data_IF_693432897665
#
_entry.id   IF_693432897665
#
_cell.length_a   1.000
_cell.length_b   1.000
_cell.length_c   1.000
_cell.angle_alpha   90.00
_cell.angle_beta   90.00
_cell.angle_gamma   90.00
#
_symmetry.space_group_name_H-M   'P 1'
#
loop_
_entity.id
_entity.type
_entity.pdbx_description
1 polymer ?
#
# COMPACT_ATOMS: atom_id res chain seq x y z
N UNK A 1 -1.25 19.41 -0.88
CA UNK A 1 -0.23 18.57 -0.03
C UNK A 1 -0.17 17.20 -0.79
N UNK A 2 0.38 16.52 -0.82
CA UNK A 2 0.75 14.88 -1.36
C UNK A 2 -0.17 14.36 -0.41
N UNK A 3 -0.74 13.26 -0.91
CA UNK A 3 -1.71 11.86 -0.72
C UNK A 3 -0.60 10.79 -1.25
N UNK A 4 -0.57 10.02 0.10
CA UNK A 4 0.38 8.59 -0.08
C UNK A 4 -0.35 7.96 -0.14
N UNK A 5 -0.25 6.56 -1.37
CA UNK A 5 -0.91 5.49 -1.50
C UNK A 5 0.41 4.14 -0.66
N UNK A 6 0.40 3.70 0.21
CA UNK A 6 1.04 2.52 0.31
C UNK A 6 0.85 1.40 0.23
N UNK A 7 1.87 0.74 -0.08
CA UNK A 7 1.90 -0.79 -0.43
C UNK A 7 1.67 -1.61 0.91
N UNK A 8 1.15 -2.95 0.70
CA UNK A 8 0.61 -3.37 1.64
C UNK A 8 1.49 -3.55 3.17
N UNK A 9 2.82 -4.02 2.61
CA UNK A 9 3.97 -4.32 3.81
C UNK A 9 3.90 -2.73 4.69
N UNK A 10 3.34 -1.59 4.27
CA UNK A 10 3.37 -0.66 4.96
C UNK A 10 2.40 -0.60 5.75
N UNK A 11 1.16 -0.94 5.82
CA UNK A 11 -0.05 -0.80 5.86
C UNK A 11 0.13 -2.10 7.31
N UNK A 12 0.63 -3.51 6.95
CA UNK A 12 1.02 -4.26 7.98
C UNK A 12 1.98 -3.84 8.71
N UNK A 13 2.54 -3.18 8.55
CA UNK A 13 3.87 -2.76 9.54
C UNK A 13 3.00 -1.44 10.44
N UNK A 14 2.34 -0.55 10.36
CA UNK A 14 1.59 0.21 10.95
C UNK A 14 0.24 -0.61 11.98
N UNK A 15 0.33 -1.31 11.56
CA UNK A 15 -0.90 -2.46 12.20
C UNK A 15 -0.41 -3.04 13.09
N UNK A 16 0.50 -3.78 12.81
CA UNK A 16 1.18 -4.48 14.18
C UNK A 16 2.88 -4.19 14.53
N UNK A 17 2.52 -4.03 16.01
CA UNK A 17 3.61 -3.52 16.79
C UNK A 17 4.77 -4.40 16.92
N UNK A 18 4.49 -6.07 16.51
CA UNK A 18 5.81 -6.85 16.45
C UNK A 18 6.57 -6.82 14.98
N UNK A 19 5.65 -5.94 13.85
CA UNK A 19 6.51 -5.89 12.29
C UNK A 19 7.72 -5.12 13.27
N UNK A 20 8.66 -5.83 12.15
CA UNK A 20 10.39 -5.26 12.38
C UNK A 20 10.32 -4.25 11.70
N UNK A 21 9.43 -3.42 11.06
CA UNK A 21 9.38 -1.96 10.71
C UNK A 21 8.41 -0.94 10.97
N UNK A 22 7.89 -1.74 12.53
CA UNK A 22 6.54 -1.10 12.96
C UNK A 22 6.91 0.44 13.13
N UNK A 23 8.17 0.56 13.94
CA UNK A 23 8.37 2.32 14.64
C UNK A 23 8.86 3.13 13.18
N UNK A 24 9.60 2.62 12.21
CA UNK A 24 9.26 3.05 10.57
C UNK A 24 8.20 3.66 10.32
N UNK A 25 7.22 2.62 10.16
CA UNK A 25 6.21 2.87 9.55
C UNK A 25 5.20 4.30 10.32
N UNK A 26 5.71 3.89 11.64
CA UNK A 26 4.84 4.98 12.81
C UNK A 26 5.64 6.13 12.69
N UNK A 27 6.85 6.43 12.60
CA UNK A 27 7.33 7.29 12.50
C UNK A 27 6.63 8.47 10.96
N UNK A 28 7.12 7.65 9.90
CA UNK A 28 6.56 8.42 8.91
C UNK A 28 5.21 8.64 9.09
N UNK A 29 3.92 7.52 9.28
CA UNK A 29 2.62 7.70 9.30
C UNK A 29 2.09 9.29 10.52
N UNK A 30 3.57 9.61 11.64
CA UNK A 30 2.56 10.67 12.10
C UNK A 30 3.04 11.85 11.74
N UNK A 31 4.00 11.70 10.56
CA UNK A 31 4.43 13.33 9.70
C UNK A 31 2.89 13.68 9.25
N UNK A 32 2.09 12.73 8.65
CA UNK A 32 1.22 12.82 7.38
C UNK A 32 -0.13 13.68 8.15
N UNK A 33 -0.81 14.67 7.02
CA UNK A 33 -1.71 15.40 6.71
C UNK A 33 -3.12 14.64 7.11
N UNK A 34 -3.87 15.14 7.46
CA UNK A 34 -5.69 14.96 7.26
C UNK A 34 -5.65 14.65 6.01
N UNK A 35 -6.57 13.36 5.23
CA UNK A 35 -6.68 12.66 4.26
C UNK A 35 -5.66 12.59 3.50
N UNK A 36 -4.50 12.33 4.28
CA UNK A 36 -2.92 12.02 3.60
C UNK A 36 -2.89 10.83 3.10
N UNK A 37 -3.53 9.50 3.43
CA UNK A 37 -2.98 8.66 2.98
C UNK A 37 -4.39 7.23 2.76
N UNK A 38 -3.93 6.74 1.65
CA UNK A 38 -4.84 6.44 0.99
C UNK A 38 -5.06 4.69 0.94
N UNK A 39 -6.16 4.39 1.55
CA UNK A 39 -6.13 2.61 0.69
C UNK A 39 -6.93 2.61 -0.32
N UNK A 40 -6.70 1.86 -0.94
CA UNK A 40 -7.53 1.28 -2.17
C UNK A 40 -7.81 -0.10 -2.59
N UNK A 41 -8.74 -0.60 -3.03
CA UNK A 41 -9.07 -1.88 -3.21
C UNK A 41 -8.17 -3.21 -3.09
N UNK A 42 -7.03 -3.21 -4.06
CA UNK A 42 -5.81 -4.31 -3.98
C UNK A 42 -5.45 -4.04 -2.57
N UNK A 43 -5.10 -2.94 -1.53
CA UNK A 43 -4.26 -3.15 -0.32
C UNK A 43 -5.10 -3.68 0.90
N UNK A 44 -6.19 -2.96 0.54
CA UNK A 44 -7.48 -3.59 1.32
C UNK A 44 -7.14 -4.85 1.59
N UNK A 45 -8.07 -5.61 0.47
CA UNK A 45 -7.25 -6.76 0.34
C UNK A 45 -6.29 -7.84 0.33
N UNK A 46 -5.50 -6.62 0.10
CA UNK A 46 -4.12 -7.99 0.57
C UNK A 46 -3.66 -7.24 1.85
N UNK A 47 -3.86 -6.51 2.79
CA UNK A 47 -3.82 -6.13 4.10
C UNK A 47 -4.67 -7.41 4.73
N UNK A 48 -5.82 -7.30 4.84
CA UNK A 48 -6.82 -8.43 5.76
C UNK A 48 -6.12 -10.04 5.07
N UNK A 49 -6.17 -10.34 3.64
CA UNK A 49 -5.38 -11.37 2.96
C UNK A 49 -3.86 -11.93 3.82
N UNK A 50 -2.98 -10.93 4.01
CA UNK A 50 -1.87 -11.31 4.81
C UNK A 50 -2.16 -11.40 5.92
N UNK A 51 -2.84 -10.34 6.78
CA UNK A 51 -3.47 -10.84 8.11
C UNK A 51 -3.36 -12.02 8.76
N UNK A 52 -4.23 -12.23 8.08
CA UNK A 52 -5.14 -13.90 8.32
C UNK A 52 -4.12 -14.71 7.51
N UNK A 53 -2.76 -15.12 7.22
CA UNK A 53 -1.88 -15.74 6.79
C UNK A 53 -1.16 -15.83 7.86
N UNK A 54 -0.40 -17.55 8.40
CA UNK A 54 -0.03 -17.88 9.64
C UNK A 54 1.13 -17.83 8.84
N UNK A 55 1.71 -18.29 7.80
CA UNK A 55 2.74 -18.54 6.92
C UNK A 55 3.44 -17.15 6.97
N UNK A 56 2.34 -15.94 7.13
CA UNK A 56 2.90 -14.07 7.26
C UNK A 56 3.18 -13.85 8.47
N UNK A 57 2.45 -14.03 9.02
CA UNK A 57 2.33 -13.38 10.43
C UNK A 57 2.77 -14.19 11.66
N UNK A 58 2.91 -15.37 11.16
CA UNK A 58 3.71 -16.39 12.79
C UNK A 58 2.36 -16.27 13.85
N UNK A 59 3.14 -16.08 15.02
CA UNK A 59 2.54 -15.25 16.32
C UNK A 59 1.61 -14.18 16.32
N UNK A 60 1.97 -13.48 15.28
CA UNK A 60 0.43 -12.61 14.93
C UNK A 60 -0.59 -12.70 13.92
N UNK A 61 -0.84 -13.85 13.61
CA UNK A 61 -1.70 -14.05 12.49
C UNK A 61 -2.92 -13.53 13.75
N UNK A 62 -3.51 -13.17 12.78
CA UNK A 62 -5.32 -12.96 13.64
C UNK A 62 -6.38 -13.33 12.20
N UNK A 63 -7.78 -13.33 13.44
CA UNK A 63 -8.58 -14.11 12.72
C UNK A 63 -9.28 -12.98 11.54
N UNK A 64 -10.27 -13.29 10.63
CA UNK A 64 -10.74 -12.95 9.78
C UNK A 64 -11.68 -11.49 10.53
N UNK A 65 -12.71 -11.73 11.26
CA UNK A 65 -13.27 -10.40 11.93
C UNK A 65 -12.17 -9.61 12.75
N UNK A 66 -11.23 -9.73 13.58
CA UNK A 66 -9.82 -9.50 13.70
C UNK A 66 -9.39 -8.57 12.97
N UNK A 67 -8.88 -9.13 11.79
CA UNK A 67 -8.37 -8.27 10.41
C UNK A 67 -9.19 -7.03 10.35
N UNK A 68 -10.89 -7.21 9.93
CA UNK A 68 -11.43 -6.30 9.53
C UNK A 68 -11.85 -5.18 10.85
N UNK A 69 -11.45 -5.38 12.08
CA UNK A 69 -11.49 -4.61 13.13
C UNK A 69 -10.26 -3.88 12.86
N UNK A 70 -9.08 -4.18 12.81
CA UNK A 70 -7.68 -3.44 12.43
C UNK A 70 -8.02 -2.48 11.38
N UNK A 71 -8.49 -3.14 9.95
CA UNK A 71 -8.79 -1.94 9.01
C UNK A 71 -9.76 -1.25 9.60
N UNK A 72 -10.36 -1.67 10.38
CA UNK A 72 -11.98 -0.21 10.40
C UNK A 72 -10.79 0.75 11.56
N UNK A 73 -10.26 0.74 12.57
CA UNK A 73 -9.15 1.01 13.28
C UNK A 73 -8.57 2.24 12.07
N UNK A 74 -7.73 1.37 11.12
CA UNK A 74 -6.54 2.08 10.54
C UNK A 74 -7.87 3.30 9.76
N UNK A 75 -8.91 2.62 9.12
CA UNK A 75 -9.89 3.61 8.15
C UNK A 75 -10.45 5.05 8.60
N UNK A 76 -10.82 4.76 10.72
CA UNK A 76 -11.29 5.48 11.19
C UNK A 76 -9.88 6.67 11.62
N UNK A 77 -9.17 6.58 11.17
CA UNK A 77 -7.91 7.77 11.91
C UNK A 77 -8.25 8.79 10.30
N UNK A 78 -8.34 9.80 10.91
CA UNK A 78 -8.63 11.18 9.99
C UNK A 78 -7.50 11.18 8.83
N UNK A 79 -6.21 10.31 9.00
CA UNK A 79 -5.53 10.72 7.96
C UNK A 79 -5.46 9.84 6.41
N UNK A 80 -6.57 8.77 7.05
CA UNK A 80 -6.22 7.62 6.21
C UNK A 80 -8.06 7.61 5.56
N UNK A 81 -8.22 7.36 4.29
CA UNK A 81 -9.50 7.36 3.32
C UNK A 81 -9.35 5.98 2.61
N UNK A 82 -10.26 5.99 1.78
CA UNK A 82 -10.44 4.61 1.04
C UNK A 82 -10.68 5.52 -0.73
N UNK A 83 -9.91 5.41 -1.49
CA UNK A 83 -9.78 5.70 -2.50
C UNK A 83 -10.24 4.89 -3.77
N UNK A 84 -11.25 5.64 -4.77
CA UNK A 84 -12.03 4.77 -5.57
C UNK A 84 -10.99 4.56 -7.05
N UNK A 85 -10.67 3.76 -8.05
CA UNK A 85 -9.68 3.46 -8.83
C UNK A 85 -9.64 4.98 -9.71
N UNK A 86 -8.62 5.64 -9.90
CA UNK A 86 -8.84 7.14 -11.06
C UNK A 86 -9.51 6.27 -12.09
N UNK A 87 -9.72 7.17 -13.01
CA UNK A 87 -10.63 7.39 -14.28
C UNK A 87 -8.64 7.24 -15.55
N UNK A 88 -8.40 5.85 -16.04
CA UNK A 88 -7.30 6.23 -16.85
C UNK A 88 -6.42 5.23 -16.46
N UNK A 89 -6.92 4.79 -14.92
CA UNK A 89 -5.51 3.75 -14.61
C UNK A 89 -5.68 2.30 -15.09
N UNK A 90 -6.27 2.08 -16.11
CA UNK A 90 -6.15 0.85 -16.25
C UNK A 90 -5.08 1.07 -17.93
N UNK A 91 -5.08 2.17 -18.42
CA UNK A 91 -4.28 2.77 -19.75
C UNK A 91 -2.78 2.64 -19.34
N UNK A 92 -3.03 3.13 -18.25
CA UNK A 92 -1.45 3.53 -17.73
C UNK A 92 -1.26 2.57 -17.02
N UNK A 93 -2.04 1.06 -16.66
CA UNK A 93 -1.16 -0.14 -16.03
C UNK A 93 -1.00 -0.88 -17.22
N UNK A 94 -2.20 -0.67 -18.68
CA UNK A 94 -0.80 -1.90 -19.64
C UNK A 94 0.24 -1.13 -20.24
N UNK A 95 0.25 0.17 -19.96
CA UNK A 95 1.49 0.89 -20.82
C UNK A 95 2.28 0.59 -20.20
N UNK A 96 2.32 0.12 -18.68
CA UNK A 96 3.43 -0.29 -18.03
C UNK A 96 4.00 -2.27 -17.66
N UNK A 97 2.87 -2.55 -18.42
CA UNK A 97 2.64 -3.82 -18.13
C UNK A 97 3.36 -4.72 -19.71
N UNK A 98 2.33 -4.10 -20.41
CA UNK A 98 2.83 -4.89 -22.14
C UNK A 98 4.09 -4.88 -22.62
N UNK A 99 5.21 -4.57 -22.54
CA UNK A 99 6.24 -4.76 -23.05
C UNK A 99 7.04 -5.13 -21.71
N UNK A 100 7.02 -5.72 -20.82
CA UNK A 100 7.47 -6.34 -19.79
C UNK A 100 7.94 -7.71 -19.87
N UNK A 101 7.76 -8.44 -21.17
CA UNK A 101 7.84 -10.14 -21.23
C UNK A 101 6.60 -10.47 -20.16
N UNK A 102 7.31 -11.56 -18.87
CA UNK A 102 7.06 -12.15 -18.42
C UNK A 102 7.48 -12.11 -17.11
N UNK A 103 6.27 -11.99 -15.90
CA UNK A 103 6.77 -11.31 -14.70
C UNK A 103 5.21 -11.46 -13.79
N UNK A 104 5.17 -12.52 -12.95
CA UNK A 104 4.17 -12.50 -12.61
C UNK A 104 4.12 -11.26 -10.87
N UNK A 105 4.95 -10.52 -10.93
CA UNK A 105 5.00 -9.76 -9.72
C UNK A 105 4.84 -8.30 -10.32
N UNK A 106 5.22 -8.46 -11.70
CA UNK A 106 4.98 -7.03 -11.83
C UNK A 106 3.73 -6.44 -12.18
N UNK A 107 2.75 -6.61 -11.98
CA UNK A 107 1.20 -6.80 -12.39
C UNK A 107 1.00 -6.05 -11.40
N UNK A 108 1.14 -6.35 -9.94
CA UNK A 108 0.63 -5.80 -8.82
C UNK A 108 1.42 -4.47 -8.46
N UNK A 109 2.91 -4.72 -8.49
CA UNK A 109 3.50 -3.06 -8.50
C UNK A 109 3.20 -2.00 -9.54
N UNK A 110 3.13 -2.69 -10.85
CA UNK A 110 2.66 -1.79 -11.66
C UNK A 110 1.52 -1.18 -11.52
N UNK A 111 0.63 -2.07 -11.36
CA UNK A 111 -0.49 -1.41 -10.89
C UNK A 111 -0.83 -0.33 -9.66
N UNK A 112 -0.32 -0.23 -8.52
CA UNK A 112 0.28 0.59 -7.43
C UNK A 112 1.23 1.77 -8.36
N UNK A 113 1.89 1.76 -8.96
CA UNK A 113 2.50 2.79 -9.58
C UNK A 113 1.48 3.52 -10.27
N UNK A 114 0.51 2.87 -11.36
CA UNK A 114 -0.23 3.32 -12.54
C UNK A 114 -1.22 4.11 -11.64
N UNK A 115 -1.93 3.53 -10.35
CA UNK A 115 -2.71 4.04 -9.61
C UNK A 115 -2.25 5.33 -9.29
N UNK A 116 -1.20 5.42 -8.48
CA UNK A 116 -0.27 7.06 -7.86
C UNK A 116 -0.23 7.95 -8.98
N UNK A 117 0.57 7.46 -9.97
CA UNK A 117 0.93 8.09 -11.04
C UNK A 117 -0.77 8.98 -11.70
N UNK A 118 -1.68 8.00 -11.70
CA UNK A 118 -2.98 8.34 -12.58
C UNK A 118 -3.89 9.42 -11.58
N UNK A 119 -3.87 8.87 -10.30
CA UNK A 119 -4.36 9.92 -8.81
C UNK A 119 -3.46 11.06 -8.38
N UNK A 120 -2.44 11.11 -8.79
CA UNK A 120 -1.36 12.30 -8.29
C UNK A 120 -1.15 11.57 -7.10
N UNK A 121 -0.97 10.50 -6.47
CA UNK A 121 -0.68 10.02 -5.22
C UNK A 121 0.77 9.87 -5.45
N UNK A 122 1.74 9.84 -4.33
CA UNK A 122 2.57 8.97 -4.21
C UNK A 122 2.75 7.88 -3.58
N UNK A 123 3.53 7.11 -4.05
CA UNK A 123 3.75 5.13 -3.57
C UNK A 123 4.44 5.55 -2.57
N UNK A 124 4.12 4.10 -1.58
CA UNK A 124 5.05 4.20 -0.41
C UNK A 124 5.46 2.81 -0.14
N UNK A 125 6.53 2.29 0.32
CA UNK A 125 6.79 1.07 0.16
C UNK A 125 8.69 0.93 1.12
N UNK A 126 7.99 -0.24 1.38
CA UNK A 126 10.03 -0.58 2.11
C UNK A 126 10.46 -1.36 0.97
N UNK A 127 10.02 -1.85 -0.10
CA UNK A 127 10.46 -2.67 -1.07
C UNK A 127 11.61 -1.38 -2.24
N UNK A 128 12.67 -1.42 -2.60
CA UNK A 128 13.00 -0.28 -3.31
C UNK A 128 12.52 -0.89 -4.79
N UNK A 129 11.98 -1.65 -5.27
CA UNK A 129 11.48 -2.25 -6.77
C UNK A 129 11.13 -1.57 -6.83
N UNK A 130 10.14 -0.28 -6.12
CA UNK A 130 9.14 0.61 -6.80
C UNK A 130 10.09 2.04 -7.82
N UNK A 131 11.08 2.28 -7.51
CA UNK A 131 11.88 3.41 -7.96
C UNK A 131 12.58 2.78 -9.12
N UNK A 132 12.11 1.47 -9.83
CA UNK A 132 12.45 1.22 -11.37
C UNK A 132 11.32 1.49 -11.96
N UNK A 133 10.74 2.09 -11.63
CA UNK A 133 9.49 2.72 -12.50
C UNK A 133 9.49 4.29 -12.89
N UNK A 134 9.40 4.75 -14.19
CA UNK A 134 9.72 5.91 -14.82
C UNK A 134 8.22 6.63 -14.20
N UNK A 135 8.82 8.11 -14.04
CA UNK A 135 7.98 9.40 -13.76
C UNK A 135 6.94 8.83 -12.43
N UNK A 136 7.47 8.66 -11.52
CA UNK A 136 7.24 8.98 -10.20
C UNK A 136 8.72 8.39 -9.33
N UNK A 137 8.26 9.08 -8.35
CA UNK A 137 8.78 9.38 -6.84
C UNK A 137 8.38 8.64 -6.20
N UNK A 138 8.31 7.36 -5.84
CA UNK A 138 8.34 6.36 -4.26
C UNK A 138 8.53 6.92 -3.90
N UNK A 139 8.58 7.11 -2.70
CA UNK A 139 9.05 7.02 -0.76
C UNK A 139 9.33 5.89 -0.79
N UNK A 140 10.35 5.16 -0.33
CA UNK A 140 11.10 4.17 0.00
C UNK A 140 11.33 4.49 1.65
N UNK A 141 10.83 3.62 2.92
CA UNK A 141 10.86 3.90 3.77
C UNK A 141 11.89 3.40 4.16
N UNK A 142 12.63 3.71 5.19
CA UNK A 142 14.56 2.81 5.50
C UNK A 142 14.16 2.93 7.36
#
# INVERSE_FOLDING_TARGET
>A
MSVHLPDINVWLALAFEGHEHHRTAVEWFDTLNPRGCAFCRFTQQGFLRLSTNPAVMKGDVVTMAEAWKNYDALLGDGRVFFSQEPDGLEQNWRRRTRDRGYSHRTWSDAYLVAFAETAGFVNVSFDRGFTAYDATNPLVLE
#
